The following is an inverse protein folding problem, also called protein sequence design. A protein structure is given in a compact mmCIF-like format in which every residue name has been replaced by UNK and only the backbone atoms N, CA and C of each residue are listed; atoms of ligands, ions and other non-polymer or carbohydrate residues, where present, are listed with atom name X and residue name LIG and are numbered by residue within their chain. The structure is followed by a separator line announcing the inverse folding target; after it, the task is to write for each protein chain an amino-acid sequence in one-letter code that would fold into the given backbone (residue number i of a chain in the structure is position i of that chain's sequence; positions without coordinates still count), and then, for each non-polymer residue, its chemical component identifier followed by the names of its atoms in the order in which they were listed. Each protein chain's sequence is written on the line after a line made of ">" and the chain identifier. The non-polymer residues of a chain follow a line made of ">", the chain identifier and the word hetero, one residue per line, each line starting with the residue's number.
data_IF_461303731796
#
_entry.id   IF_461303731796
#
_cell.length_a   1.000
_cell.length_b   1.000
_cell.length_c   1.000
_cell.angle_alpha   90.00
_cell.angle_beta   90.00
_cell.angle_gamma   90.00
#
_symmetry.space_group_name_H-M   'P 1'
#
loop_
_entity.id
_entity.type
_entity.pdbx_description
1 polymer ?
#
# COMPACT_ATOMS: atom_id res chain seq x y z
N UNK A 1 -14.80 4.76 0.36
CA UNK A 1 -14.90 3.21 1.24
C UNK A 1 -14.15 3.42 2.47
N UNK A 2 -14.40 2.83 3.51
CA UNK A 2 -13.16 2.88 4.28
C UNK A 2 -12.45 1.70 4.91
N UNK A 3 -12.65 0.47 3.66
CA UNK A 3 -11.75 -0.40 3.76
C UNK A 3 -10.44 -0.22 3.14
N UNK A 4 -10.67 0.62 1.76
CA UNK A 4 -9.89 1.49 0.98
C UNK A 4 -8.87 2.33 1.74
N UNK A 5 -9.67 2.96 2.55
CA UNK A 5 -8.64 4.06 3.12
C UNK A 5 -8.52 3.30 4.19
N UNK A 6 -8.24 2.02 4.78
CA UNK A 6 -7.42 1.51 5.73
C UNK A 6 -6.71 0.61 5.58
N UNK A 7 -6.86 0.15 4.01
CA UNK A 7 -6.08 -0.55 4.02
C UNK A 7 -4.66 0.12 3.29
N UNK A 8 -5.24 1.32 2.45
CA UNK A 8 -4.05 2.61 1.76
C UNK A 8 -3.46 2.96 2.73
N UNK A 9 -3.37 3.05 3.86
CA UNK A 9 -3.01 3.82 5.28
C UNK A 9 -1.28 2.65 5.15
N UNK A 10 -2.31 1.17 5.52
CA UNK A 10 -1.43 -0.30 5.81
C UNK A 10 -0.20 -0.45 4.68
N UNK A 11 -0.42 -0.01 3.54
CA UNK A 11 0.02 -0.06 2.09
C UNK A 11 1.17 1.32 1.74
N UNK A 12 1.02 2.28 2.62
CA UNK A 12 1.45 3.33 1.93
C UNK A 12 3.02 3.49 2.60
N UNK A 13 3.78 3.87 1.15
CA UNK A 13 5.46 3.47 1.54
C UNK A 13 5.90 4.61 2.35
N UNK A 14 5.41 5.75 2.77
CA UNK A 14 5.80 6.10 3.54
C UNK A 14 5.46 6.18 5.35
N UNK A 15 3.79 5.19 5.49
CA UNK A 15 3.88 4.65 6.12
C UNK A 15 5.07 3.57 6.72
N UNK A 16 5.67 3.71 7.58
CA UNK A 16 6.24 2.48 8.26
C UNK A 16 5.86 1.89 9.58
N UNK A 17 5.06 0.88 8.80
CA UNK A 17 4.01 0.40 9.63
C UNK A 17 4.80 -0.80 10.07
N UNK A 18 4.77 -1.40 11.17
CA UNK A 18 5.21 -2.75 11.65
C UNK A 18 3.92 -3.51 12.01
N UNK A 19 3.93 -4.92 12.76
CA UNK A 19 2.75 -5.64 12.77
C UNK A 19 2.29 -4.83 13.98
N UNK A 20 2.82 -4.24 15.23
CA UNK A 20 1.96 -3.80 16.16
C UNK A 20 1.03 -2.66 15.89
N UNK A 21 1.33 -1.71 15.12
CA UNK A 21 1.21 -1.06 14.71
C UNK A 21 -0.13 -1.32 13.88
N UNK A 22 0.16 -1.92 12.68
CA UNK A 22 -0.87 -2.52 11.81
C UNK A 22 -1.72 -3.20 12.64
N UNK A 23 -2.09 -4.26 13.53
CA UNK A 23 -2.86 -4.33 14.62
C UNK A 23 -3.38 -3.95 14.90
N UNK A 24 -3.11 -2.69 15.68
CA UNK A 24 -3.82 -1.34 16.19
C UNK A 24 -4.81 -0.98 15.39
N UNK A 25 -4.13 -0.81 14.12
CA UNK A 25 -4.52 0.21 13.18
C UNK A 25 -5.59 -0.81 12.80
N UNK A 26 -6.05 -1.81 12.43
CA UNK A 26 -7.13 -2.68 12.07
C UNK A 26 -8.11 -2.64 13.14
N UNK A 27 -7.21 -2.95 14.61
CA UNK A 27 -8.88 -2.96 15.50
C UNK A 27 -9.36 -2.16 15.78
N UNK A 28 -9.14 -0.80 15.42
CA UNK A 28 -9.20 0.51 15.61
C UNK A 28 -10.56 0.86 14.46
N UNK A 29 -10.03 0.43 13.08
CA UNK A 29 -11.04 0.97 12.05
C UNK A 29 -12.30 0.11 11.90
N UNK A 30 -12.08 -1.73 12.50
CA UNK A 30 -13.03 -2.17 12.45
C UNK A 30 -13.89 -2.33 13.80
N UNK A 31 -13.63 -1.55 14.96
CA UNK A 31 -14.68 -1.32 15.84
C UNK A 31 -15.39 -0.03 15.59
N UNK A 32 -14.72 0.85 14.32
CA UNK A 32 -15.69 1.88 13.94
C UNK A 32 -16.44 1.33 13.16
N UNK A 33 -16.02 0.67 11.77
CA UNK A 33 -16.61 0.89 10.98
C UNK A 33 -17.88 -0.92 11.16
N UNK A 34 -17.43 -1.41 11.68
CA UNK A 34 -18.29 -3.18 11.67
C UNK A 34 -19.78 -2.69 12.30
N UNK A 35 -20.04 -1.60 12.82
CA UNK A 35 -21.47 -0.81 13.51
C UNK A 35 -22.41 -1.30 11.72
N UNK A 36 -21.75 -0.32 11.30
CA UNK A 36 -22.55 -0.11 9.54
C UNK A 36 -22.01 -0.84 8.69
N UNK A 37 -20.98 -1.57 8.59
CA UNK A 37 -20.53 -2.71 7.56
C UNK A 37 -20.16 -3.82 8.30
N UNK A 38 -21.23 -4.81 9.08
CA UNK A 38 -21.10 -6.06 9.88
C UNK A 38 -20.18 -7.37 8.70
N UNK A 39 -19.61 -7.03 8.00
CA UNK A 39 -18.73 -7.87 6.68
C UNK A 39 -17.27 -7.05 6.69
N UNK A 40 -17.16 -5.75 7.55
CA UNK A 40 -15.61 -4.94 7.30
C UNK A 40 -14.64 -5.76 7.57
N UNK A 41 -14.18 -6.40 8.82
CA UNK A 41 -12.85 -7.15 8.96
C UNK A 41 -12.79 -8.27 7.72
N UNK A 42 -14.09 -9.03 6.84
CA UNK A 42 -13.58 -9.86 6.05
C UNK A 42 -13.12 -9.09 4.45
N UNK A 43 -14.19 -8.65 4.18
CA UNK A 43 -13.99 -7.17 3.08
C UNK A 43 -12.69 -7.18 3.30
N UNK A 44 -12.32 -6.27 4.36
CA UNK A 44 -10.53 -5.72 4.67
C UNK A 44 -9.68 -6.59 3.92
N UNK A 45 -9.81 -8.27 4.97
CA UNK A 45 -8.73 -9.32 4.45
C UNK A 45 -8.54 -9.58 3.25
N UNK A 46 -9.94 -9.64 2.54
CA UNK A 46 -10.06 -9.86 0.95
C UNK A 46 -9.30 -8.82 -0.14
N UNK A 47 -9.91 -7.48 0.43
CA UNK A 47 -9.31 -6.59 -0.66
C UNK A 47 -7.78 -5.85 -0.50
N UNK A 48 -7.07 -6.33 0.82
CA UNK A 48 -5.86 -5.86 1.33
C UNK A 48 -4.72 -6.14 0.28
N UNK A 49 -4.91 -7.07 -0.42
CA UNK A 49 -4.30 -7.59 -1.38
C UNK A 49 -3.75 -6.81 -2.82
N UNK A 50 -5.07 -6.82 -3.22
CA UNK A 50 -5.53 -6.25 -4.37
C UNK A 50 -5.06 -4.37 -4.20
N UNK A 51 -5.26 -3.75 -3.06
CA UNK A 51 -5.11 -2.41 -2.87
C UNK A 51 -3.45 -2.75 -2.86
N UNK A 52 -2.68 -3.56 -2.67
CA UNK A 52 -1.28 -3.76 -2.31
C UNK A 52 -1.00 -3.88 -4.29
N UNK A 53 -1.35 -4.32 -4.92
CA UNK A 53 -1.11 -4.47 -6.29
C UNK A 53 -1.16 -2.51 -7.03
N UNK A 54 -2.49 -2.14 -6.49
CA UNK A 54 -2.52 -0.96 -6.82
C UNK A 54 -1.23 -0.29 -6.83
N UNK A 55 -1.17 -0.12 -5.43
CA UNK A 55 -0.18 0.75 -4.46
C UNK A 55 1.49 0.29 -5.39
N UNK A 56 1.72 -1.24 -6.18
CA UNK A 56 2.70 -1.58 -6.91
C UNK A 56 2.56 -0.82 -8.24
N UNK A 57 1.77 -0.35 -8.92
CA UNK A 57 1.61 0.41 -9.63
C UNK A 57 1.85 1.90 -9.49
N UNK A 58 1.68 1.98 -8.54
CA UNK A 58 1.48 3.92 -8.06
C UNK A 58 3.20 4.24 -7.92
N UNK A 59 3.53 3.10 -7.70
CA UNK A 59 5.29 2.81 -7.64
C UNK A 59 5.98 2.78 -8.56
N UNK A 60 4.84 2.37 -10.00
CA UNK A 60 5.94 2.26 -11.25
C UNK A 60 5.33 3.59 -12.20
N UNK A 61 4.81 4.79 -11.31
CA UNK A 61 4.50 5.81 -11.90
C UNK A 61 5.64 6.70 -12.96
N UNK A 62 6.77 6.62 -12.30
CA UNK A 62 7.82 6.98 -12.64
C UNK A 62 8.38 6.43 -14.41
N UNK A 63 7.67 5.38 -14.83
CA UNK A 63 7.82 4.60 -16.26
C UNK A 63 6.89 5.03 -16.89
N UNK A 64 6.09 6.38 -16.17
CA UNK A 64 4.94 6.57 -17.54
C UNK A 64 5.82 8.05 -18.39
N UNK A 65 5.79 7.63 -19.61
CA UNK A 65 6.63 8.75 -20.32
C UNK A 65 5.98 10.41 -20.05
N UNK A 66 4.50 10.45 -19.85
CA UNK A 66 4.63 11.77 -19.59
C UNK A 66 4.98 12.11 -18.43
N UNK A 67 4.64 11.52 -17.56
CA UNK A 67 4.81 11.89 -15.91
C UNK A 67 6.19 11.92 -15.67
N UNK A 68 7.34 11.56 -16.59
CA UNK A 68 8.42 11.37 -16.37
C UNK A 68 9.03 12.81 -17.13
N UNK A 69 8.86 13.15 -18.21
CA UNK A 69 8.78 14.53 -18.71
C UNK A 69 8.96 15.46 -17.58
N UNK A 70 7.20 15.65 -17.18
CA UNK A 70 6.78 16.79 -16.58
C UNK A 70 8.02 16.84 -15.53
N UNK A 71 8.17 15.85 -14.58
CA UNK A 71 9.30 15.54 -13.15
C UNK A 71 10.51 16.46 -13.93
N UNK A 72 11.22 16.15 -14.29
CA UNK A 72 12.50 16.45 -15.29
C UNK A 72 11.96 17.79 -15.86
N UNK A 73 11.15 18.48 -16.08
CA UNK A 73 10.95 19.64 -16.22
C UNK A 73 10.86 20.59 -15.19
N UNK A 74 10.15 20.24 -14.28
CA UNK A 74 9.39 20.57 -13.26
C UNK A 74 10.78 20.90 -11.53
N UNK A 75 11.29 19.74 -11.63
CA UNK A 75 12.35 19.42 -10.59
C UNK A 75 13.74 19.43 -10.75
N UNK A 76 14.14 20.01 -12.54
CA UNK A 76 15.94 20.41 -12.89
C UNK A 76 16.46 18.86 -12.30
N UNK A 77 15.98 17.90 -12.60
CA UNK A 77 16.87 16.49 -12.23
C UNK A 77 18.00 16.73 -13.67
N UNK A 78 19.05 16.00 -13.67
CA UNK A 78 19.54 15.25 -14.64
C UNK A 78 19.16 13.79 -15.00
N UNK A 79 19.07 13.72 -16.22
CA UNK A 79 18.68 12.41 -16.96
C UNK A 79 19.22 10.77 -15.87
N UNK A 80 20.27 11.13 -15.83
CA UNK A 80 21.24 9.74 -14.59
C UNK A 80 20.87 9.93 -13.08
N UNK A 81 20.76 11.14 -12.69
CA UNK A 81 19.92 11.10 -11.37
C UNK A 81 18.23 10.78 -11.53
N UNK A 82 17.40 11.05 -12.74
CA UNK A 82 16.27 10.13 -12.48
C UNK A 82 16.56 8.66 -13.30
N UNK A 83 17.33 8.34 -13.87
CA UNK A 83 17.21 6.70 -13.94
C UNK A 83 17.56 5.97 -12.60
N UNK A 84 18.19 6.73 -11.95
CA UNK A 84 18.70 6.24 -10.28
C UNK A 84 16.83 6.07 -9.44
N UNK A 85 16.18 7.20 -9.36
CA UNK A 85 15.14 7.23 -8.93
C UNK A 85 13.90 6.22 -9.59
N UNK A 86 14.23 6.06 -10.94
CA UNK A 86 13.42 4.99 -11.71
C UNK A 86 13.90 4.20 -11.03
N UNK A 87 14.82 3.30 -10.83
CA UNK A 87 15.41 2.12 -10.29
C UNK A 87 14.86 1.63 -9.24
N UNK A 88 14.90 2.89 -8.03
CA UNK A 88 14.51 2.62 -6.68
C UNK A 88 13.71 2.70 -6.86
N UNK A 89 12.40 3.29 -7.35
CA UNK A 89 10.95 2.72 -7.38
C UNK A 89 10.66 0.98 -7.89
N UNK A 90 11.28 0.97 -9.13
CA UNK A 90 11.04 -0.28 -9.76
C UNK A 90 11.73 -1.37 -8.31
N UNK A 91 12.56 -1.41 -7.70
CA UNK A 91 12.96 -2.28 -6.67
C UNK A 91 12.24 -2.42 -5.31
N UNK A 92 11.58 -1.09 -5.25
CA UNK A 92 10.67 -0.97 -3.88
C UNK A 92 9.15 -1.44 -4.90
N UNK A 93 8.81 -1.42 -5.87
CA UNK A 93 7.64 -2.10 -6.08
C UNK A 93 7.80 -3.29 -6.47
N UNK A 94 9.13 -4.34 -6.83
CA UNK A 94 9.20 -5.73 -7.18
C UNK A 94 9.72 -5.99 -5.53
N UNK A 95 9.96 -5.50 -4.80
CA UNK A 95 9.89 -5.92 -3.02
C UNK A 95 8.44 -5.80 -2.58
N UNK A 96 7.57 -5.10 -2.79
CA UNK A 96 6.24 -4.92 -2.70
C UNK A 96 5.31 -6.03 -3.17
N UNK A 97 5.67 -6.44 -4.11
CA UNK A 97 4.86 -7.58 -4.90
C UNK A 97 5.52 -8.79 -4.66
N UNK A 98 6.79 -8.72 -3.92
CA UNK A 98 7.28 -10.25 -3.66
C UNK A 98 6.49 -10.81 -2.22
N UNK A 99 6.63 -9.65 -1.22
CA UNK A 99 5.59 -9.59 -0.20
C UNK A 99 4.38 -9.89 -0.21
N UNK A 100 3.39 -9.37 -1.69
CA UNK A 100 2.32 -9.71 -1.91
C UNK A 100 1.89 -11.43 -2.03
N UNK A 101 2.84 -11.39 -2.55
CA UNK A 101 2.39 -12.79 -3.34
C UNK A 101 2.76 -14.15 -1.97
N UNK A 102 3.30 -13.98 -1.06
CA UNK A 102 3.93 -14.46 0.49
C UNK A 102 2.73 -14.39 1.56
N UNK A 103 2.27 -13.15 1.03
CA UNK A 103 0.65 -12.65 1.87
C UNK A 103 -0.17 -12.46 1.88
N UNK A 104 -0.65 -12.66 0.50
CA UNK A 104 -2.10 -12.46 0.15
C UNK A 104 -3.17 -13.55 0.87
N UNK A 105 -3.27 -14.65 0.47
CA UNK A 105 -3.87 -16.00 1.09
C UNK A 105 -4.25 -15.59 2.57
N UNK A 106 -3.01 -15.38 3.57
CA UNK A 106 -3.90 -15.22 5.08
C UNK A 106 -3.16 -13.76 5.35
N UNK A 107 -4.14 -12.76 5.77
CA UNK A 107 -4.19 -11.31 6.05
C UNK A 107 -3.31 -11.22 7.14
N UNK A 108 -2.33 -10.41 7.44
CA UNK A 108 -1.08 -10.56 8.75
C UNK A 108 -1.56 -9.76 9.35
N UNK A 109 -2.86 -8.85 9.60
CA UNK A 109 -2.93 -8.46 10.79
C UNK A 109 -3.94 -9.08 11.56
N UNK A 110 -3.71 -8.82 12.89
CA UNK A 110 -4.65 -9.69 13.82
C UNK A 110 -5.99 -8.77 14.58
N UNK A 111 -6.57 -8.31 13.94
CA UNK A 111 -7.99 -8.05 14.92
C UNK A 111 -8.17 -8.56 16.50
N UNK A 112 -7.60 -8.03 17.05
CA UNK A 112 -7.73 -8.36 18.81
C UNK A 112 -9.20 -8.25 19.24
N UNK A 113 -9.95 -7.57 18.96
CA UNK A 113 -11.38 -7.38 19.87
C UNK A 113 -11.94 -8.38 19.58
N UNK A 114 -12.00 -9.37 18.58
CA UNK A 114 -12.43 -10.73 18.12
C UNK A 114 -11.65 -11.86 19.00
N UNK A 115 -10.75 -11.68 19.90
CA UNK A 115 -10.67 -12.44 20.67
C UNK A 115 -11.55 -12.50 21.73
#
# INVERSE_FOLDING_TARGET
>A
DPVKTTSDFLWHPKNKIDIEIGNYWVMLMTSIFNKTDPDFSQRLAISWPVYGLCWCLILLNEYRNNDWQKRIQSKGYLQSEYTAIKNEQLEKANNLLDFIKLNYQKFPYVNKVQE
#
